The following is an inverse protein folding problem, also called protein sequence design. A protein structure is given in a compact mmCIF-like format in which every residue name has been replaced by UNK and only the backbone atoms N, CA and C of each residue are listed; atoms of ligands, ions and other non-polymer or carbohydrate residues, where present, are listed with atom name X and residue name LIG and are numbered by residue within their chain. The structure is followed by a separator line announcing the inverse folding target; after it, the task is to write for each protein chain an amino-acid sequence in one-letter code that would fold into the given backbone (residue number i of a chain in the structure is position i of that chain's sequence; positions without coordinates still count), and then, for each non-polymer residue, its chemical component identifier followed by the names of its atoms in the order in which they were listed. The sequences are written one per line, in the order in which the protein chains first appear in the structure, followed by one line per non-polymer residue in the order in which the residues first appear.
data_IF_275144318620
#
_entry.id   IF_275144318620
#
_cell.length_a   1.000
_cell.length_b   1.000
_cell.length_c   1.000
_cell.angle_alpha   90.00
_cell.angle_beta   90.00
_cell.angle_gamma   90.00
#
_symmetry.space_group_name_H-M   'P 1'
#
loop_
_entity.id
_entity.type
_entity.pdbx_description
1 polymer ?
#
# COMPACT_ATOMS: atom_id res chain seq x y z
N UNK A 1 19.07 -11.12 -1.01
CA UNK A 1 18.76 -9.33 -1.03
C UNK A 1 19.48 -8.17 -1.10
N UNK A 2 20.16 -7.54 -1.46
CA UNK A 2 20.93 -6.71 -0.76
C UNK A 2 20.17 -5.30 -0.41
N UNK A 3 20.65 -4.79 0.68
CA UNK A 3 19.70 -3.62 1.20
C UNK A 3 20.26 -2.08 0.32
N UNK A 4 19.46 -1.26 0.22
CA UNK A 4 20.05 -0.03 -0.20
C UNK A 4 20.57 0.82 1.02
N UNK A 5 21.40 1.62 1.22
CA UNK A 5 22.28 2.32 2.09
C UNK A 5 21.05 2.88 2.58
N UNK A 6 20.20 3.18 2.66
CA UNK A 6 19.00 4.42 3.71
C UNK A 6 17.91 3.14 4.60
N UNK A 7 17.95 2.27 3.43
CA UNK A 7 17.08 0.90 4.70
C UNK A 7 18.43 0.11 5.70
N UNK A 8 19.30 0.59 5.22
CA UNK A 8 20.56 0.03 6.38
C UNK A 8 20.53 1.26 7.66
N UNK A 9 20.79 2.28 6.83
CA UNK A 9 20.57 3.58 7.45
C UNK A 9 19.23 4.08 9.05
N UNK A 10 18.34 3.37 8.31
CA UNK A 10 16.59 3.10 8.85
C UNK A 10 16.89 2.31 10.44
N UNK A 11 17.89 0.63 9.77
CA UNK A 11 17.65 -0.33 10.83
C UNK A 11 18.59 -0.23 11.42
N UNK A 12 19.53 1.02 11.37
CA UNK A 12 20.75 1.30 12.41
C UNK A 12 19.62 1.91 13.19
N UNK A 13 19.32 2.89 12.54
CA UNK A 13 18.29 3.92 13.92
C UNK A 13 17.84 3.21 14.82
N UNK A 14 16.53 2.31 13.95
CA UNK A 14 15.64 1.49 15.11
C UNK A 14 16.53 0.43 16.28
N UNK A 15 17.65 0.44 15.52
CA UNK A 15 18.33 -0.54 16.69
C UNK A 15 19.10 0.01 17.96
N UNK A 16 19.44 1.00 17.68
CA UNK A 16 19.66 2.36 18.96
C UNK A 16 18.73 2.60 19.64
N UNK A 17 17.69 2.81 19.11
CA UNK A 17 16.61 2.89 19.90
C UNK A 17 16.40 2.23 21.18
N UNK A 18 15.87 2.93 22.30
CA UNK A 18 15.72 2.15 23.38
C UNK A 18 14.13 1.18 23.30
N UNK A 19 13.26 0.50 24.22
CA UNK A 19 12.66 -0.03 24.15
C UNK A 19 11.22 0.93 24.27
N UNK A 20 9.84 1.00 23.14
CA UNK A 20 9.22 2.04 22.74
C UNK A 20 8.18 2.02 21.57
N UNK A 21 7.95 2.82 21.14
CA UNK A 21 7.16 2.83 19.84
C UNK A 21 7.29 3.90 18.97
N UNK A 22 7.73 3.10 17.67
CA UNK A 22 8.85 4.42 16.89
C UNK A 22 7.69 4.28 15.28
N UNK A 23 7.66 5.11 14.43
CA UNK A 23 7.37 5.29 13.50
C UNK A 23 7.99 5.55 12.49
N UNK A 24 8.23 4.78 11.38
CA UNK A 24 9.21 5.42 9.96
C UNK A 24 8.16 5.50 8.87
N UNK A 25 8.59 6.63 8.47
CA UNK A 25 8.36 7.38 7.48
C UNK A 25 8.72 7.18 5.99
N UNK A 26 8.60 5.95 4.80
CA UNK A 26 8.76 5.76 3.82
C UNK A 26 8.14 5.60 2.74
N UNK A 27 8.02 6.19 1.77
CA UNK A 27 7.14 6.63 0.55
C UNK A 27 6.92 4.81 0.06
N UNK A 28 5.84 4.76 -0.70
CA UNK A 28 5.83 3.60 -2.06
C UNK A 28 6.72 3.64 -2.89
N UNK A 29 7.69 2.26 -2.96
CA UNK A 29 8.51 2.24 -4.54
C UNK A 29 9.73 2.30 -3.26
N UNK A 30 9.96 2.79 -2.24
CA UNK A 30 11.29 2.64 -1.37
C UNK A 30 11.40 1.42 -0.54
N UNK A 31 10.46 0.32 -0.45
CA UNK A 31 10.87 -0.75 0.11
C UNK A 31 10.56 -1.08 1.46
N UNK A 32 9.90 -0.68 2.02
CA UNK A 32 9.33 -0.63 3.20
C UNK A 32 9.22 -2.05 3.59
N UNK A 33 8.53 -2.90 3.30
CA UNK A 33 9.09 -4.69 3.42
C UNK A 33 10.38 -5.22 3.69
N UNK A 34 10.91 -5.16 2.42
CA UNK A 34 12.34 -5.15 2.56
C UNK A 34 13.23 -4.74 3.70
N UNK A 35 13.45 -3.36 4.13
CA UNK A 35 13.35 -2.86 5.38
C UNK A 35 13.24 -3.92 6.96
N UNK A 36 12.28 -3.26 7.10
CA UNK A 36 10.97 -4.48 7.73
C UNK A 36 11.54 -5.60 8.44
N UNK A 37 11.61 -6.20 7.31
CA UNK A 37 11.98 -7.65 7.15
C UNK A 37 13.30 -8.17 7.52
N UNK A 38 14.13 -7.20 7.45
CA UNK A 38 15.83 -7.25 7.76
C UNK A 38 16.21 -6.67 9.02
N UNK A 39 15.23 -6.18 9.87
CA UNK A 39 15.40 -5.63 11.12
C UNK A 39 16.32 -6.84 12.10
N UNK A 40 17.40 -7.18 12.61
CA UNK A 40 17.71 -7.97 13.21
C UNK A 40 16.06 -8.45 14.53
N UNK A 41 16.41 -9.54 14.96
CA UNK A 41 15.24 -10.54 16.10
C UNK A 41 15.87 -10.68 16.87
N UNK A 42 15.49 -9.97 18.10
CA UNK A 42 16.05 -10.07 19.33
C UNK A 42 15.10 -11.11 20.62
N UNK A 43 13.92 -11.80 19.86
CA UNK A 43 12.45 -12.92 20.06
C UNK A 43 11.82 -12.90 18.87
N UNK A 44 10.48 -13.48 19.44
CA UNK A 44 9.83 -13.05 18.44
C UNK A 44 9.31 -12.03 18.04
N UNK A 45 8.54 -12.21 16.75
CA UNK A 45 8.37 -10.58 15.74
C UNK A 45 6.78 -10.97 15.42
N UNK A 46 5.55 -10.18 15.83
CA UNK A 46 4.34 -10.24 15.31
C UNK A 46 4.35 -9.04 13.88
N UNK A 47 3.88 -9.67 12.61
CA UNK A 47 3.47 -8.61 11.62
C UNK A 47 2.43 -8.24 11.57
N UNK A 48 1.58 -7.38 11.43
CA UNK A 48 0.37 -6.63 11.51
C UNK A 48 0.21 -5.87 10.29
N UNK A 49 -1.02 -6.36 9.27
CA UNK A 49 -1.18 -5.83 8.35
C UNK A 49 -2.87 -5.99 8.38
N UNK A 50 -3.92 -5.17 7.60
CA UNK A 50 -5.07 -5.69 7.85
C UNK A 50 -5.57 -6.14 5.75
N UNK A 51 -4.72 -6.20 5.11
CA UNK A 51 -5.20 -6.97 3.97
C UNK A 51 -4.42 -8.46 3.67
N UNK A 52 -4.82 -9.25 3.21
CA UNK A 52 -3.92 -10.69 3.14
C UNK A 52 -3.03 -10.67 2.43
N UNK A 53 -2.61 -9.83 1.46
CA UNK A 53 -1.35 -9.66 0.32
C UNK A 53 -0.45 -9.44 1.38
N UNK A 54 -0.67 -8.00 1.87
CA UNK A 54 0.41 -7.72 2.98
C UNK A 54 1.22 -8.52 4.32
N UNK A 55 -0.38 -9.82 4.55
CA UNK A 55 0.14 -10.71 5.39
C UNK A 55 0.97 -11.43 4.87
N UNK A 56 0.62 -11.92 3.97
CA UNK A 56 1.62 -13.34 3.33
C UNK A 56 2.61 -12.71 3.08
N UNK A 57 2.86 -11.66 2.35
CA UNK A 57 4.09 -11.09 1.33
C UNK A 57 5.48 -11.23 1.92
N UNK A 58 5.56 -10.35 3.19
CA UNK A 58 6.89 -10.66 4.22
C UNK A 58 7.20 -11.48 4.27
N UNK A 59 6.22 -12.91 4.67
CA UNK A 59 6.91 -13.89 5.14
C UNK A 59 7.77 -14.64 4.12
N UNK A 60 7.87 -14.28 2.82
CA UNK A 60 9.18 -14.63 1.84
C UNK A 60 10.34 -14.79 2.33
N UNK A 61 10.73 -12.72 2.87
CA UNK A 61 12.10 -12.68 3.23
C UNK A 61 12.51 -13.34 4.39
N UNK A 62 12.05 -13.68 5.48
CA UNK A 62 12.23 -14.66 6.19
C UNK A 62 12.57 -16.18 6.58
N UNK A 63 13.76 -16.36 5.93
CA UNK A 63 14.59 -17.23 5.79
C UNK A 63 15.43 -18.11 7.22
N UNK A 64 15.38 -19.18 7.16
CA UNK A 64 16.31 -19.76 8.68
C UNK A 64 15.18 -19.45 9.90
N UNK A 65 14.29 -19.46 9.49
CA UNK A 65 13.17 -19.70 10.92
C UNK A 65 11.73 -19.94 10.47
N UNK A 66 11.10 -20.52 11.91
CA UNK A 66 9.76 -20.74 11.64
C UNK A 66 8.89 -19.35 11.13
N UNK A 67 8.11 -19.31 10.63
CA UNK A 67 6.84 -18.41 10.35
C UNK A 67 5.62 -19.35 10.35
N UNK A 68 4.60 -18.44 10.78
CA UNK A 68 2.88 -18.95 10.76
C UNK A 68 2.08 -17.45 10.26
N UNK A 69 1.19 -18.04 9.92
CA UNK A 69 -0.16 -16.91 9.58
C UNK A 69 -1.44 -17.09 10.87
N UNK A 70 -1.35 -15.86 11.11
CA UNK A 70 -2.97 -15.74 11.81
C UNK A 70 -4.00 -14.46 11.05
N UNK A 71 -4.88 -15.68 10.17
CA UNK A 71 -5.78 -15.25 9.49
C UNK A 71 -6.59 -15.73 8.80
N UNK A 72 -7.53 -15.42 8.60
CA UNK A 72 -9.22 -16.09 8.26
C UNK A 72 -9.24 -17.73 8.83
N UNK A 73 -8.77 -18.59 8.11
CA UNK A 73 -9.11 -20.18 8.72
C UNK A 73 -7.66 -20.49 8.91
N UNK A 74 -6.96 -20.04 8.53
CA UNK A 74 -5.21 -20.24 9.03
C UNK A 74 -5.02 -19.78 10.57
N UNK A 75 -4.28 -20.81 11.26
CA UNK A 75 -3.67 -20.32 12.75
C UNK A 75 -2.08 -20.48 13.09
N UNK A 76 -1.43 -19.79 13.61
CA UNK A 76 -0.06 -19.80 13.70
C UNK A 76 -0.25 -21.06 15.19
N UNK A 77 1.25 -21.39 15.15
CA UNK A 77 1.57 -22.35 16.25
C UNK A 77 2.71 -21.32 17.24
N UNK A 78 2.07 -22.20 18.29
CA UNK A 78 3.34 -21.42 19.69
C UNK A 78 4.63 -21.54 19.38
N UNK A 79 4.99 -22.40 18.11
CA UNK A 79 6.45 -22.77 17.85
C UNK A 79 6.99 -21.63 16.52
N UNK A 80 6.44 -20.63 15.98
CA UNK A 80 6.34 -19.62 14.88
C UNK A 80 7.29 -18.93 15.64
N UNK A 81 8.27 -18.50 15.36
CA UNK A 81 8.75 -17.20 15.56
C UNK A 81 8.79 -16.24 15.00
N UNK A 82 8.27 -16.02 13.66
CA UNK A 82 7.17 -14.87 12.82
C UNK A 82 5.88 -15.18 12.73
N UNK A 83 4.98 -14.17 13.13
CA UNK A 83 3.74 -14.76 13.21
C UNK A 83 3.27 -13.37 12.43
N UNK A 84 3.13 -13.65 11.38
CA UNK A 84 2.29 -12.66 10.52
C UNK A 84 1.14 -12.61 10.26
N UNK A 85 -0.22 -11.61 11.39
CA UNK A 85 -1.33 -11.86 11.42
C UNK A 85 -2.07 -10.48 10.49
N UNK A 86 -3.75 -10.86 10.02
CA UNK A 86 -4.45 -9.93 9.70
C UNK A 86 -4.97 -9.14 11.22
N UNK A 87 -4.95 -8.10 11.55
CA UNK A 87 -5.59 -7.25 12.65
C UNK A 87 -6.92 -7.83 12.90
N UNK A 88 -7.70 -7.87 12.26
CA UNK A 88 -9.32 -8.19 11.86
C UNK A 88 -9.49 -9.47 12.02
N UNK A 89 -8.63 -10.62 12.10
CA UNK A 89 -8.63 -11.96 12.96
C UNK A 89 -8.22 -12.37 13.85
N UNK A 90 -6.61 -11.24 14.00
CA UNK A 90 -6.07 -11.15 15.51
C UNK A 90 -6.89 -10.57 16.88
N UNK A 91 -7.24 -9.88 16.52
CA UNK A 91 -8.13 -9.05 17.65
C UNK A 91 -9.36 -9.99 18.22
N UNK A 92 -9.52 -11.24 17.62
CA UNK A 92 -10.77 -11.89 18.23
C UNK A 92 -10.22 -13.50 18.83
N UNK A 93 -8.49 -13.29 18.37
CA UNK A 93 -7.75 -14.69 19.18
C UNK A 93 -7.03 -14.32 19.59
N UNK A 94 -6.61 -13.09 20.72
CA UNK A 94 -6.08 -12.67 21.36
C UNK A 94 -5.29 -13.70 22.67
N UNK A 95 -6.66 -13.79 23.08
CA UNK A 95 -6.09 -15.07 24.41
C UNK A 95 -5.58 -16.62 24.08
N UNK A 96 -5.24 -16.65 22.80
CA UNK A 96 -4.52 -17.45 22.12
C UNK A 96 -2.82 -17.25 22.63
N UNK A 97 -2.87 -16.50 22.68
CA UNK A 97 -0.91 -15.61 22.99
C UNK A 97 -0.68 -15.30 24.72
N UNK A 98 0.05 -15.38 24.76
CA UNK A 98 0.34 -14.48 26.21
C UNK A 98 0.99 -13.07 25.85
N UNK A 99 0.31 -12.30 26.79
CA UNK A 99 0.95 -10.99 26.33
C UNK A 99 2.24 -10.42 26.19
N UNK A 100 2.96 -10.74 26.50
CA UNK A 100 4.61 -11.22 26.49
C UNK A 100 5.37 -11.83 25.23
N UNK A 101 4.31 -12.70 24.39
CA UNK A 101 4.83 -12.86 23.37
C UNK A 101 5.54 -13.00 22.50
N UNK A 102 5.56 -11.50 21.91
CA UNK A 102 6.13 -11.02 20.79
C UNK A 102 7.44 -10.16 21.47
N UNK A 103 8.83 -10.05 21.36
CA UNK A 103 9.21 -9.40 21.06
C UNK A 103 9.42 -8.11 20.51
N UNK A 104 9.11 -8.29 19.52
CA UNK A 104 8.79 -6.81 18.56
C UNK A 104 7.51 -6.93 18.03
N UNK A 105 7.11 -6.18 17.74
CA UNK A 105 5.75 -5.79 16.78
C UNK A 105 5.65 -4.53 15.68
N UNK A 106 5.93 -5.24 14.23
CA UNK A 106 5.81 -4.63 13.18
C UNK A 106 4.54 -4.28 12.64
N UNK A 107 4.03 -3.19 12.57
CA UNK A 107 2.77 -2.15 11.85
C UNK A 107 3.03 -1.80 10.39
N UNK A 108 2.70 -2.44 9.84
CA UNK A 108 2.44 -2.69 8.08
C UNK A 108 1.45 -1.44 7.37
N UNK A 109 1.31 -0.53 6.91
CA UNK A 109 0.53 0.32 6.77
C UNK A 109 -0.05 1.15 7.88
N UNK A 110 0.95 1.46 8.81
CA UNK A 110 0.97 2.42 10.29
C UNK A 110 -0.28 3.11 10.56
N UNK A 111 -0.76 4.11 9.53
CA UNK A 111 -1.50 5.07 9.25
C UNK A 111 -2.83 4.34 9.54
N UNK A 112 -3.11 3.27 9.39
CA UNK A 112 -4.40 2.25 10.57
C UNK A 112 -4.49 2.38 11.54
N UNK A 113 -3.05 2.31 12.40
CA UNK A 113 -2.73 2.19 13.62
C UNK A 113 -3.34 2.55 15.02
N UNK A 114 -4.34 3.90 14.27
CA UNK A 114 -5.40 4.64 15.49
C UNK A 114 -6.61 4.28 15.49
N UNK A 115 -7.13 3.06 14.44
CA UNK A 115 -8.29 2.34 14.70
C UNK A 115 -8.24 1.78 16.01
N UNK A 116 -9.85 1.52 16.32
CA UNK A 116 -10.05 0.84 17.72
C UNK A 116 -9.77 -0.91 17.74
N UNK A 117 -9.49 -1.00 15.97
CA UNK A 117 -8.84 -3.05 16.11
C UNK A 117 -7.33 -3.06 16.61
N UNK A 118 -6.63 -1.99 15.77
CA UNK A 118 -5.24 -2.20 15.90
C UNK A 118 -5.04 -1.77 17.37
N UNK A 119 -5.61 -0.48 17.80
CA UNK A 119 -5.35 0.07 19.64
C UNK A 119 -5.35 -1.95 20.24
N UNK A 120 -6.73 -2.07 20.66
CA UNK A 120 -7.16 -3.49 21.26
C UNK A 120 -6.12 -4.41 20.84
N UNK A 121 -5.04 -4.80 19.81
CA UNK A 121 -3.96 -5.52 19.95
C UNK A 121 -2.68 -4.89 20.60
N UNK A 122 -2.28 -3.47 20.28
CA UNK A 122 -1.03 -3.51 20.59
C UNK A 122 -1.60 -3.19 22.29
N UNK A 123 -2.04 -3.04 22.81
CA UNK A 123 -2.54 -2.60 23.97
C UNK A 123 -2.67 -4.08 24.91
N UNK A 124 -2.82 -5.33 23.92
CA UNK A 124 -2.83 -6.53 24.67
C UNK A 124 -1.75 -6.80 24.91
N UNK A 125 -0.68 -6.95 23.96
CA UNK A 125 0.56 -7.26 24.13
C UNK A 125 1.48 -6.47 24.78
N UNK A 126 2.45 -6.81 24.95
CA UNK A 126 3.93 -5.98 26.14
C UNK A 126 4.73 -6.06 25.18
N UNK A 127 5.17 -5.54 24.21
CA UNK A 127 6.38 -5.70 23.53
C UNK A 127 7.79 -4.96 23.51
N UNK A 128 8.68 -5.20 23.76
CA UNK A 128 10.26 -4.14 23.71
C UNK A 128 9.93 -3.17 23.02
N UNK A 129 9.67 -3.57 21.33
CA UNK A 129 9.59 -2.29 20.29
C UNK A 129 8.27 -2.71 19.60
N UNK A 130 7.57 -1.55 19.07
CA UNK A 130 6.64 -1.39 18.64
C UNK A 130 6.93 -0.63 17.09
N UNK A 131 7.10 -1.57 15.91
CA UNK A 131 7.57 -0.29 15.28
C UNK A 131 6.52 -0.30 13.71
N UNK A 132 6.14 0.94 13.41
CA UNK A 132 5.25 1.35 12.23
C UNK A 132 6.01 1.64 10.88
N UNK A 133 5.77 1.44 10.19
CA UNK A 133 5.82 1.82 8.83
C UNK A 133 4.62 2.13 7.71
N UNK A 134 4.87 3.45 7.53
CA UNK A 134 3.72 4.10 6.54
C UNK A 134 4.43 4.99 5.49
N UNK A 135 3.52 5.09 4.20
CA UNK A 135 4.26 6.12 2.98
C UNK A 135 3.72 7.35 3.26
N UNK A 136 2.92 7.41 4.12
CA UNK A 136 2.54 9.22 4.40
C UNK A 136 1.32 9.33 5.66
N UNK A 137 1.94 9.98 6.65
CA UNK A 137 0.96 9.84 7.66
C UNK A 137 -0.03 11.45 7.52
N UNK A 138 -1.12 11.36 7.83
CA UNK A 138 -2.14 12.06 6.76
C UNK A 138 -2.32 13.22 8.10
N UNK A 139 -2.59 14.32 7.49
CA UNK A 139 -2.54 15.31 8.59
C UNK A 139 -3.43 15.32 10.12
N UNK A 140 -4.88 14.64 9.40
CA UNK A 140 -5.63 14.20 10.85
C UNK A 140 -5.51 13.05 11.09
N UNK A 141 -4.29 11.97 10.25
CA UNK A 141 -3.79 11.23 11.53
C UNK A 141 -2.53 11.36 12.25
N UNK A 142 -1.89 11.95 11.92
CA UNK A 142 -0.90 12.92 12.84
C UNK A 142 -1.31 12.58 14.28
N UNK A 143 -2.51 13.60 14.85
CA UNK A 143 -2.75 13.95 15.77
C UNK A 143 -2.79 12.28 16.73
N UNK A 144 -3.76 11.00 15.77
CA UNK A 144 -4.09 10.28 16.32
C UNK A 144 -2.56 8.71 16.44
N UNK A 145 -1.78 9.03 15.17
CA UNK A 145 -0.79 8.54 15.29
C UNK A 145 -0.05 8.98 16.48
N UNK A 146 0.12 9.90 17.00
CA UNK A 146 1.00 10.62 18.09
C UNK A 146 0.40 9.95 19.52
N UNK A 147 -0.97 9.05 19.37
CA UNK A 147 -1.21 8.53 21.35
C UNK A 147 -0.73 7.27 20.99
N UNK A 148 -0.09 6.54 19.64
CA UNK A 148 0.34 5.16 19.01
C UNK A 148 1.94 4.85 19.16
N UNK A 149 2.45 5.97 18.50
CA UNK A 149 3.90 6.43 18.22
C UNK A 149 4.63 7.06 19.12
N UNK A 150 5.50 7.37 19.73
CA UNK A 150 6.41 8.31 20.67
C UNK A 150 7.28 9.12 19.81
N UNK A 151 7.88 8.72 18.61
CA UNK A 151 8.51 9.08 17.78
C UNK A 151 8.64 9.01 16.43
N UNK A 152 8.79 9.72 15.18
CA UNK A 152 9.10 9.79 13.79
C UNK A 152 10.56 9.19 13.86
N UNK A 153 11.49 8.18 13.71
CA UNK A 153 12.44 7.63 14.09
C UNK A 153 12.92 8.16 12.66
N UNK A 154 12.31 7.76 11.08
CA UNK A 154 12.99 7.87 10.08
C UNK A 154 12.03 8.36 9.01
N UNK A 155 12.68 9.58 8.20
CA UNK A 155 11.74 10.26 6.79
C UNK A 155 12.32 9.57 5.71
N UNK A 156 11.94 9.10 4.41
CA UNK A 156 11.91 9.38 3.23
C UNK A 156 10.83 9.10 2.53
N UNK A 157 10.38 10.56 2.02
CA UNK A 157 9.34 10.72 1.16
C UNK A 157 9.14 10.45 -0.62
N UNK A 158 8.33 10.98 -0.93
CA UNK A 158 8.35 10.64 -2.76
C UNK A 158 9.76 11.75 -3.76
N UNK A 159 9.56 12.71 -2.98
CA UNK A 159 10.75 13.47 -3.38
C UNK A 159 11.85 13.72 -3.42
N UNK A 160 12.73 13.19 -2.27
CA UNK A 160 13.92 12.19 -1.68
C UNK A 160 13.84 10.93 -2.70
N UNK A 161 12.94 10.45 -2.94
CA UNK A 161 13.59 9.25 -3.68
C UNK A 161 13.66 9.23 -5.34
N UNK A 162 12.81 10.52 -5.43
CA UNK A 162 13.32 10.72 -6.96
C UNK A 162 14.39 11.60 -7.05
N UNK A 163 15.04 12.03 -5.87
CA UNK A 163 16.36 13.37 -6.20
C UNK A 163 16.92 12.17 -5.89
N UNK A 164 17.23 11.22 -4.87
CA UNK A 164 18.40 10.23 -5.17
C UNK A 164 18.12 8.90 -6.26
N UNK A 165 17.21 9.17 -7.39
CA UNK A 165 17.19 8.43 -8.34
C UNK A 165 16.83 6.62 -7.79
N UNK A 166 16.24 6.87 -6.46
CA UNK A 166 15.62 5.08 -5.91
C UNK A 166 14.21 4.85 -7.02
N UNK A 167 13.50 6.12 -7.18
CA UNK A 167 12.36 6.42 -7.66
C UNK A 167 12.30 6.93 -9.22
N UNK A 168 11.43 6.17 -10.06
CA UNK A 168 11.38 7.29 -11.47
C UNK A 168 10.95 8.69 -10.92
N UNK A 169 11.77 9.64 -12.41
CA UNK A 169 10.66 10.53 -12.10
C UNK A 169 9.18 10.76 -12.68
N UNK A 170 8.69 11.80 -12.37
CA UNK A 170 7.25 11.52 -12.76
C UNK A 170 6.81 13.04 -13.64
N UNK A 171 5.93 12.65 -15.01
CA UNK A 171 5.76 13.36 -15.22
C UNK A 171 4.25 13.67 -15.39
N UNK A 172 3.51 14.59 -14.49
CA UNK A 172 2.13 14.41 -14.31
C UNK A 172 1.31 15.48 -15.07
N UNK A 173 0.14 15.17 -15.73
CA UNK A 173 -0.86 16.22 -16.48
C UNK A 173 -2.07 15.25 -16.08
N UNK A 174 -2.53 16.68 -15.23
CA UNK A 174 -4.15 16.91 -15.50
C UNK A 174 -4.76 17.11 -16.79
N UNK A 175 -6.34 16.15 -16.49
CA UNK A 175 -7.19 16.72 -17.40
C UNK A 175 -8.81 16.89 -17.08
N UNK A 176 -9.17 17.68 -17.12
CA UNK A 176 -10.32 18.09 -16.92
C UNK A 176 -11.55 17.07 -17.68
N UNK A 177 -12.02 16.15 -17.18
CA UNK A 177 -12.61 15.03 -17.61
C UNK A 177 -14.68 15.19 -17.31
N UNK A 178 -14.60 16.53 -16.79
CA UNK A 178 -16.09 16.71 -16.63
C UNK A 178 -16.62 16.45 -15.66
N UNK A 179 -16.34 16.62 -14.69
CA UNK A 179 -17.33 15.62 -13.12
C UNK A 179 -17.71 16.99 -12.30
N UNK A 180 -18.68 16.98 -11.65
CA UNK A 180 -18.65 17.64 -10.64
C UNK A 180 -19.01 17.01 -8.92
N UNK A 181 -18.21 17.29 -7.99
CA UNK A 181 -18.04 16.70 -6.66
C UNK A 181 -18.68 17.51 -5.57
N UNK A 182 -19.11 18.47 -5.94
CA UNK A 182 -19.95 19.79 -5.18
C UNK A 182 -21.32 18.96 -4.12
N UNK A 183 -21.75 18.00 -4.48
CA UNK A 183 -22.81 17.35 -3.91
C UNK A 183 -21.94 16.21 -2.99
N UNK A 184 -21.14 15.64 -3.41
CA UNK A 184 -20.48 14.11 -3.00
C UNK A 184 -20.21 14.60 -1.40
N UNK A 185 -20.65 13.90 -0.52
CA UNK A 185 -20.56 14.00 0.94
C UNK A 185 -18.81 13.51 1.03
N UNK A 186 -18.26 13.81 2.41
CA UNK A 186 -17.16 13.01 2.58
C UNK A 186 -17.69 11.65 4.01
N UNK A 187 -16.98 10.89 3.99
CA UNK A 187 -17.39 10.08 4.73
C UNK A 187 -15.68 8.81 4.79
N UNK A 188 -15.94 9.04 6.37
CA UNK A 188 -14.04 8.35 6.73
C UNK A 188 -12.50 9.07 6.19
N UNK A 189 -12.77 10.49 5.79
CA UNK A 189 -11.99 11.32 5.29
C UNK A 189 -11.29 11.08 3.48
N UNK A 190 -12.52 10.34 3.36
CA UNK A 190 -12.84 10.68 1.22
C UNK A 190 -13.83 10.50 0.77
N UNK A 191 -14.22 10.72 -0.06
CA UNK A 191 -15.49 10.83 -0.74
C UNK A 191 -16.55 9.43 -1.03
N UNK A 192 -17.80 9.68 -0.36
CA UNK A 192 -18.59 8.55 -0.24
C UNK A 192 -18.60 7.95 -1.62
N UNK A 193 -18.55 6.48 -1.45
CA UNK A 193 -18.33 5.91 -3.10
C UNK A 193 -19.40 5.43 -3.59
N UNK A 194 -20.87 5.76 -3.16
CA UNK A 194 -22.15 5.61 -4.06
C UNK A 194 -21.91 6.78 -4.86
N UNK A 195 -21.91 7.64 -3.99
CA UNK A 195 -22.08 9.78 -4.57
C UNK A 195 -20.92 9.94 -5.75
N UNK A 196 -19.81 9.06 -5.51
CA UNK A 196 -18.70 9.28 -6.22
C UNK A 196 -18.85 8.88 -7.40
N UNK A 197 -19.42 7.53 -7.62
CA UNK A 197 -19.39 6.51 -8.22
C UNK A 197 -20.82 7.79 -9.42
N UNK A 198 -21.65 7.67 -8.97
CA UNK A 198 -22.81 8.90 -9.32
C UNK A 198 -22.35 10.05 -10.15
N UNK A 199 -21.28 11.05 -9.33
CA UNK A 199 -20.70 12.00 -10.30
C UNK A 199 -19.50 11.56 -11.32
N UNK A 200 -19.09 10.45 -11.13
CA UNK A 200 -18.44 10.03 -12.42
C UNK A 200 -18.73 8.89 -13.61
N UNK A 201 -19.89 9.21 -12.97
CA UNK A 201 -20.71 9.17 -14.46
C UNK A 201 -20.40 9.45 -15.86
N UNK A 202 -20.37 8.81 -17.25
CA UNK A 202 -19.97 9.93 -17.80
C UNK A 202 -18.61 10.12 -19.12
N UNK A 203 -18.26 10.02 -17.48
CA UNK A 203 -16.43 10.66 -18.07
C UNK A 203 -16.04 9.38 -18.78
N UNK A 204 -16.63 8.41 -18.96
CA UNK A 204 -15.20 6.94 -19.40
C UNK A 204 -14.85 7.35 -20.36
N UNK A 205 -15.61 8.00 -21.31
CA UNK A 205 -14.83 8.52 -22.67
C UNK A 205 -14.18 8.94 -23.13
N UNK A 206 -13.74 10.38 -21.73
CA UNK A 206 -13.20 10.98 -21.58
C UNK A 206 -11.50 10.54 -20.87
N UNK A 207 -11.68 9.53 -19.75
CA UNK A 207 -10.67 8.43 -19.55
C UNK A 207 -10.18 8.00 -20.89
N UNK A 208 -10.95 7.41 -21.48
CA UNK A 208 -10.51 6.30 -22.14
C UNK A 208 -9.67 6.88 -23.86
N UNK A 209 -9.90 8.39 -23.82
CA UNK A 209 -9.67 9.45 -24.53
C UNK A 209 -7.83 9.73 -23.86
N UNK A 210 -7.78 9.99 -22.79
CA UNK A 210 -6.74 10.14 -21.91
C UNK A 210 -5.67 8.90 -22.20
N UNK A 211 -6.14 8.10 -22.19
CA UNK A 211 -5.67 6.90 -22.46
C UNK A 211 -4.52 6.99 -23.90
N UNK A 212 -5.65 6.91 -24.57
CA UNK A 212 -5.22 7.06 -25.86
C UNK A 212 -3.87 7.54 -26.72
N UNK A 213 -4.27 9.13 -25.98
CA UNK A 213 -3.47 9.96 -26.27
C UNK A 213 -2.03 10.29 -25.36
N UNK A 214 -2.40 10.13 -24.17
CA UNK A 214 -0.84 10.12 -23.39
C UNK A 214 -0.65 9.11 -22.77
N UNK A 215 -1.12 7.63 -22.51
CA UNK A 215 -0.66 6.34 -22.05
C UNK A 215 0.41 6.32 -23.11
N UNK A 216 1.94 5.25 -22.00
CA UNK A 216 3.19 4.80 -22.91
C UNK A 216 3.06 3.57 -21.72
N UNK A 217 3.51 2.31 -22.76
CA UNK A 217 3.63 1.23 -22.36
C UNK A 217 2.02 0.40 -21.11
N UNK A 218 2.97 0.01 -20.32
CA UNK A 218 1.85 -0.83 -19.36
C UNK A 218 1.20 0.66 -18.34
N UNK A 219 0.26 -0.01 -18.21
CA UNK A 219 -1.16 1.31 -18.09
C UNK A 219 -1.60 0.62 -16.92
N UNK A 220 -1.91 1.40 -16.06
CA UNK A 220 -2.57 1.11 -14.47
C UNK A 220 -3.89 2.25 -14.38
N UNK A 221 -5.09 1.78 -14.64
CA UNK A 221 -6.39 2.59 -14.48
C UNK A 221 -6.98 2.80 -12.84
N UNK A 222 -6.95 3.33 -12.05
CA UNK A 222 -7.52 3.19 -11.01
C UNK A 222 -9.08 4.24 -11.25
N UNK A 223 -10.36 3.93 -10.43
CA UNK A 223 -11.44 3.86 -11.29
C UNK A 223 -12.66 4.24 -9.96
N UNK A 224 -13.55 4.84 -10.27
CA UNK A 224 -14.56 5.11 -8.57
C UNK A 224 -15.09 4.36 -8.07
N UNK A 225 -15.64 3.32 -8.87
CA UNK A 225 -16.09 1.99 -8.88
C UNK A 225 -15.61 0.86 -9.58
N UNK A 226 -16.56 -0.19 -9.24
CA UNK A 226 -16.30 -1.11 -10.43
C UNK A 226 -16.81 -1.19 -11.55
N UNK A 227 -18.63 -0.64 -11.50
CA UNK A 227 -18.89 0.33 -13.03
C UNK A 227 -18.01 0.96 -13.29
N UNK A 228 -17.59 1.83 -13.13
CA UNK A 228 -17.06 2.90 -13.58
C UNK A 228 -15.54 1.86 -14.35
N UNK A 229 -14.87 0.67 -13.72
CA UNK A 229 -13.85 0.43 -14.19
C UNK A 229 -14.57 -0.32 -15.05
N UNK A 230 -15.75 -1.18 -15.27
CA UNK A 230 -15.76 -1.93 -16.70
C UNK A 230 -16.52 -1.08 -17.25
N UNK A 231 -16.69 -0.06 -17.43
CA UNK A 231 -17.18 1.13 -18.21
C UNK A 231 -16.14 1.39 -19.19
N UNK A 232 -14.91 2.23 -18.36
CA UNK A 232 -13.67 2.46 -18.93
C UNK A 232 -12.98 0.91 -19.65
N UNK A 233 -13.17 0.15 -19.39
CA UNK A 233 -12.36 -1.09 -20.16
C UNK A 233 -13.07 -1.24 -21.18
N UNK A 234 -14.47 -1.54 -21.21
CA UNK A 234 -14.69 -1.51 -22.74
C UNK A 234 -14.60 -0.75 -23.39
N UNK A 235 -13.80 0.39 -23.90
CA UNK A 235 -13.73 1.73 -24.43
C UNK A 235 -12.15 1.85 -24.85
N UNK A 236 -11.60 0.52 -23.96
CA UNK A 236 -10.18 0.31 -24.47
C UNK A 236 -9.72 -1.11 -24.20
N UNK A 237 -9.16 -0.94 -26.49
CA UNK A 237 -8.67 -2.56 -26.63
C UNK A 237 -7.93 -3.13 -25.66
N UNK A 238 -8.25 -4.47 -25.24
CA UNK A 238 -7.02 -5.29 -24.50
C UNK A 238 -7.19 -4.76 -23.06
N UNK A 239 -8.03 -4.12 -22.26
CA UNK A 239 -7.78 -3.79 -21.38
C UNK A 239 -8.58 -4.66 -20.03
N UNK A 240 -7.91 -5.02 -19.35
CA UNK A 240 -8.84 -6.11 -18.02
C UNK A 240 -9.21 -5.74 -16.82
N UNK A 241 -10.66 -6.08 -16.32
CA UNK A 241 -10.85 -4.72 -14.96
C UNK A 241 -10.42 -5.75 -14.20
N UNK A 242 -9.49 -5.25 -12.86
CA UNK A 242 -9.29 -6.11 -11.76
C UNK A 242 -10.09 -5.51 -10.66
N UNK A 243 -11.04 -6.60 -9.64
CA UNK A 243 -12.02 -5.83 -8.43
C UNK A 243 -11.42 -6.50 -7.45
N UNK A 244 -11.89 -6.93 -5.98
CA UNK A 244 -11.62 -7.71 -5.44
C UNK A 244 -12.50 -8.60 -5.50
N UNK A 245 -13.31 -9.22 -6.11
CA UNK A 245 -13.92 -10.25 -6.59
C UNK A 245 -13.11 -11.26 -7.95
N UNK A 246 -12.15 -10.28 -8.60
CA UNK A 246 -11.59 -10.96 -9.47
C UNK A 246 -11.19 -12.12 -9.15
N UNK A 247 -10.91 -13.12 -9.70
CA UNK A 247 -10.66 -14.97 -9.63
C UNK A 247 -9.15 -14.72 -10.27
N UNK A 248 -8.18 -15.45 -9.56
CA UNK A 248 -6.71 -15.58 -10.55
C UNK A 248 -6.05 -14.09 -11.08
N UNK A 249 -5.99 -13.05 -10.10
CA UNK A 249 -5.63 -11.99 -10.08
C UNK A 249 -3.35 -12.09 -10.30
N UNK A 250 -3.45 -12.70 -9.54
CA UNK A 250 -2.06 -13.33 -9.89
C UNK A 250 -1.82 -14.06 -11.50
N UNK A 251 -2.45 -14.68 -12.52
CA UNK A 251 -2.53 -14.81 -13.55
C UNK A 251 -2.00 -13.43 -14.38
N UNK A 252 -3.36 -12.39 -13.64
CA UNK A 252 -3.36 -11.31 -14.56
C UNK A 252 -2.36 -10.73 -14.28
N UNK A 253 -1.60 -10.68 -13.39
CA UNK A 253 -0.77 -9.30 -13.01
C UNK A 253 0.66 -10.30 -13.67
N UNK A 254 0.55 -11.54 -13.81
CA UNK A 254 1.58 -12.45 -14.46
C UNK A 254 1.89 -11.39 -16.15
N UNK A 255 0.41 -12.22 -16.93
CA UNK A 255 0.38 -11.73 -18.25
C UNK A 255 0.02 -10.12 -18.35
N UNK A 256 -0.04 -9.48 -17.51
CA UNK A 256 0.04 -7.50 -17.67
C UNK A 256 2.10 -7.71 -17.09
N UNK A 257 2.14 -8.12 -16.72
CA UNK A 257 4.01 -8.09 -16.59
C UNK A 257 4.60 -8.11 -17.65
N UNK A 258 4.07 -9.41 -18.55
CA UNK A 258 4.61 -10.27 -19.62
C UNK A 258 4.31 -8.94 -20.62
N UNK A 259 3.48 -8.00 -20.64
CA UNK A 259 3.09 -6.86 -22.02
C UNK A 259 1.78 -7.75 -22.69
N UNK A 260 1.42 -8.61 -22.34
CA UNK A 260 0.38 -9.35 -22.74
C UNK A 260 -1.19 -8.45 -22.48
N UNK A 261 -0.96 -8.02 -21.73
CA UNK A 261 -2.39 -6.94 -21.45
C UNK A 261 -1.74 -5.76 -21.01
N UNK A 262 -2.35 -4.56 -22.02
CA UNK A 262 -1.88 -3.47 -22.24
C UNK A 262 -2.21 -2.41 -20.91
N UNK A 263 -3.32 -3.03 -20.44
CA UNK A 263 -3.98 -1.64 -19.68
C UNK A 263 -4.70 -2.65 -18.42
N UNK A 264 -4.39 -2.42 -17.34
CA UNK A 264 -5.16 -2.35 -15.80
C UNK A 264 -6.22 -1.27 -15.66
N UNK A 265 -7.51 -1.65 -15.15
CA UNK A 265 -8.38 -0.86 -14.77
C UNK A 265 -9.12 -1.35 -13.41
N UNK A 266 -8.95 -0.77 -12.66
CA UNK A 266 -8.87 -1.92 -11.02
C UNK A 266 -9.97 -0.13 -10.09
N UNK A 267 -10.76 -0.87 -9.32
CA UNK A 267 -11.30 -0.12 -8.35
C UNK A 267 -10.79 -0.63 -7.03
N UNK A 268 -9.40 0.37 -6.20
CA UNK A 268 -9.23 -0.04 -4.74
C UNK A 268 -8.57 -1.20 -4.58
N UNK A 269 -7.95 -2.41 -5.53
CA UNK A 269 -7.35 -2.87 -5.89
C UNK A 269 -5.82 -2.93 -5.47
N UNK A 270 -5.35 -2.25 -6.40
CA UNK A 270 -3.52 -2.29 -6.63
C UNK A 270 -3.40 -0.80 -6.01
N UNK A 271 -4.57 -0.22 -4.88
CA UNK A 271 -3.54 0.58 -3.85
C UNK A 271 -2.47 -0.20 -2.66
N UNK A 272 -2.50 -1.10 -2.17
CA UNK A 272 -1.81 -1.50 -1.62
C UNK A 272 -1.12 -2.89 -2.06
N UNK A 273 -0.02 -3.75 -1.58
CA UNK A 273 0.18 -5.20 -1.36
C UNK A 273 0.97 -5.16 -2.83
N UNK A 274 0.55 -5.05 -4.09
CA UNK A 274 0.92 -5.20 -5.33
C UNK A 274 2.58 -5.12 -5.51
N UNK A 275 3.34 -6.00 -6.06
CA UNK A 275 4.35 -5.32 -6.86
C UNK A 275 4.06 -5.77 -7.89
N UNK A 276 3.97 -4.07 -9.03
CA UNK A 276 4.03 -4.39 -9.92
C UNK A 276 5.14 -3.40 -10.96
N UNK A 277 6.40 -3.22 -11.06
CA UNK A 277 7.34 -2.31 -11.16
C UNK A 277 7.21 -2.20 -12.46
N UNK A 278 6.90 -2.84 -13.84
CA UNK A 278 6.30 -2.54 -14.92
C UNK A 278 5.80 -1.05 -15.55
N UNK A 279 4.95 -0.70 -14.25
CA UNK A 279 3.76 -0.02 -14.74
C UNK A 279 4.39 1.06 -14.81
N UNK A 280 4.06 1.79 -16.15
CA UNK A 280 4.89 3.40 -16.68
C UNK A 280 3.92 4.46 -16.90
N UNK A 281 2.19 4.00 -16.96
CA UNK A 281 1.69 5.16 -17.29
C UNK A 281 0.28 4.62 -15.93
N UNK A 282 0.14 6.07 -14.94
CA UNK A 282 -0.69 5.16 -13.98
C UNK A 282 -1.86 6.62 -14.48
N UNK A 283 -3.31 6.13 -14.35
CA UNK A 283 -4.47 7.06 -14.87
C UNK A 283 -5.28 7.58 -13.48
N UNK A 284 -5.80 8.10 -12.73
CA UNK A 284 -6.33 8.42 -11.72
C UNK A 284 -7.45 8.86 -12.02
N UNK A 285 -8.60 8.28 -12.60
CA UNK A 285 -9.86 8.48 -12.62
C UNK A 285 -11.02 8.41 -11.65
N UNK A 286 -10.22 8.37 -10.16
CA UNK A 286 -10.78 8.44 -8.98
C UNK A 286 -10.72 10.08 -8.16
N UNK A 287 -11.35 10.66 -8.02
CA UNK A 287 -10.64 11.92 -7.35
C UNK A 287 -11.09 10.93 -5.61
N UNK A 288 -9.95 12.07 -4.92
CA UNK A 288 -9.55 11.55 -3.15
C UNK A 288 -9.64 12.30 -2.46
N UNK A 289 -9.73 12.74 -1.39
CA UNK A 289 -9.16 13.77 -0.38
C UNK A 289 -8.29 13.21 0.58
N UNK A 290 -8.25 11.79 0.37
CA UNK A 290 -6.86 11.08 1.23
C UNK A 290 -5.56 11.36 0.13
N UNK A 291 -4.55 11.77 1.01
CA UNK A 291 -3.40 12.61 0.57
C UNK A 291 -2.56 10.95 0.41
N UNK A 292 -2.70 10.25 1.54
CA UNK A 292 -1.97 8.52 1.62
C UNK A 292 -2.65 7.50 0.32
N UNK A 293 -3.86 7.89 0.05
CA UNK A 293 -4.35 7.27 -1.08
C UNK A 293 -3.84 7.46 -2.62
N UNK A 294 -3.65 8.84 -2.35
CA UNK A 294 -3.35 9.34 -3.87
C UNK A 294 -1.90 9.71 -4.17
N UNK A 295 -1.00 9.30 -2.82
CA UNK A 295 0.52 9.12 -2.54
C UNK A 295 0.86 7.30 -2.99
N UNK A 296 -0.49 6.41 -2.59
CA UNK A 296 -0.06 5.17 -3.24
C UNK A 296 -0.33 4.94 -4.20
N UNK A 297 -1.16 5.32 -5.14
CA UNK A 297 -1.65 5.41 -6.42
C UNK A 297 -0.74 5.83 -7.39
N UNK A 298 -0.06 7.12 -6.98
CA UNK A 298 1.11 7.50 -7.38
C UNK A 298 2.40 6.71 -7.63
N UNK A 299 2.96 6.17 -6.34
CA UNK A 299 3.80 5.27 -6.17
C UNK A 299 3.81 3.78 -7.23
N UNK A 300 2.85 3.52 -7.85
CA UNK A 300 2.84 2.45 -8.73
C UNK A 300 3.69 2.70 -9.90
N UNK A 301 3.33 3.73 -10.05
CA UNK A 301 4.02 4.25 -11.41
C UNK A 301 5.69 4.18 -11.17
N UNK A 302 6.31 5.07 -9.79
CA UNK A 302 7.15 5.56 -9.51
C UNK A 302 8.62 4.33 -9.41
N UNK A 303 8.36 2.85 -9.29
CA UNK A 303 8.88 2.08 -9.35
C UNK A 303 10.55 2.34 -10.52
N UNK A 304 11.43 1.95 -10.44
CA UNK A 304 12.63 1.36 -11.18
C UNK A 304 12.14 0.07 -11.67
N UNK A 305 12.72 -0.15 -12.69
CA UNK A 305 12.56 -1.35 -14.03
C UNK A 305 13.63 -1.41 -15.36
N UNK A 306 14.30 -2.08 -15.35
CA UNK A 306 14.83 -2.17 -16.92
C UNK A 306 14.23 -2.00 -17.65
N UNK A 307 13.44 -2.34 -17.89
CA UNK A 307 12.26 -2.06 -19.27
C UNK A 307 11.87 -1.37 -19.16
N UNK A 308 11.63 -0.32 -18.20
CA UNK A 308 10.71 1.15 -18.50
C UNK A 308 11.67 2.15 -18.91
N UNK A 309 11.28 2.60 -19.80
CA UNK A 309 11.77 3.98 -20.94
C UNK A 309 11.68 4.97 -19.26
N UNK A 310 12.32 5.90 -19.32
CA UNK A 310 13.32 6.56 -18.04
C UNK A 310 12.04 7.19 -17.25
N UNK A 311 10.77 7.64 -17.54
CA UNK A 311 9.56 8.49 -17.35
C UNK A 311 8.15 8.19 -16.75
N UNK A 312 7.91 8.25 -15.70
CA UNK A 312 6.53 7.14 -14.82
C UNK A 312 5.48 8.81 -15.74
N UNK A 313 4.66 8.36 -16.47
CA UNK A 313 3.96 9.39 -16.56
C UNK A 313 2.59 9.45 -15.73
N UNK A 314 1.85 10.22 -14.58
CA UNK A 314 0.83 9.94 -13.91
C UNK A 314 -0.18 11.10 -14.84
N UNK A 315 -1.28 10.62 -14.94
CA UNK A 315 -1.93 11.20 -15.88
C UNK A 315 -3.19 11.51 -14.77
N UNK A 316 -3.91 12.83 -14.22
CA UNK A 316 -4.94 13.57 -12.96
C UNK A 316 -5.93 13.66 -13.82
N UNK A 317 -7.01 13.08 -13.55
CA UNK A 317 -8.58 14.27 -13.73
C UNK A 317 -8.59 14.77 -12.27
N UNK A 318 -8.82 16.44 -12.33
CA UNK A 318 -9.69 16.74 -11.58
C UNK A 318 -11.13 17.23 -12.08
#
# INVERSE_FOLDING_TARGET
MQLRHYQQECIDILERKPDGRYLVQMATGLGKTATFTHLPRHGDVLLLSHREELVRQPLRYYTGCRTGVEMAGESSRPSDEVVSASVQSLVHRLERFEPERFHTIIVDEAHHAAASTYRKVLDYFTPHKVIGFTATPNRSDKARLSDVFDEIVFRRDLRWGISQGYLCDIFCRRIDIGYDLRQVHTRNGDYAPGELDEAMAGTEDAVAEAYRKYAKGATLIFAASVRHAEQIAKRIDGAVVVTGKTPNRSEIIRRFTAREIPCLVNCMVFTEGTDMPLVETVIIARPTQSDSLYAQMVGRGLRLHPDKKSEAKAVLGR
#
